data_IF_954431061382
#
_entry.id   IF_954431061382
#
_cell.length_a   1.000
_cell.length_b   1.000
_cell.length_c   1.000
_cell.angle_alpha   90.00
_cell.angle_beta   90.00
_cell.angle_gamma   90.00
#
_symmetry.space_group_name_H-M   'P 1'
#
loop_
_entity.id
_entity.type
_entity.pdbx_description
1 polymer ?
#
# COMPACT_ATOMS: atom_id res chain seq x y z
N UNK A 1 -17.61 6.44 25.73
CA UNK A 1 -16.04 7.69 24.62
C UNK A 1 -14.73 7.08 24.51
N UNK A 2 -14.16 6.64 25.56
CA UNK A 2 -12.68 6.37 25.84
C UNK A 2 -12.17 4.96 24.79
N UNK A 3 -13.10 3.86 24.32
CA UNK A 3 -13.30 2.87 23.58
C UNK A 3 -12.77 2.70 22.70
N UNK A 4 -13.15 3.83 21.68
CA UNK A 4 -12.70 3.93 20.36
C UNK A 4 -11.36 4.80 20.01
N UNK A 5 -10.59 5.79 20.79
CA UNK A 5 -9.80 6.24 21.08
C UNK A 5 -8.86 5.71 21.42
N UNK A 6 -9.22 4.71 22.49
CA UNK A 6 -8.23 3.89 22.83
C UNK A 6 -7.85 2.51 21.63
N UNK A 7 -8.77 2.30 20.24
CA UNK A 7 -8.86 1.17 19.92
C UNK A 7 -7.88 1.71 18.68
N UNK A 8 -8.48 3.35 17.90
CA UNK A 8 -7.71 4.01 17.55
C UNK A 8 -5.54 4.16 17.70
N UNK A 9 -5.51 4.98 18.56
CA UNK A 9 -4.25 4.95 19.43
C UNK A 9 -3.08 3.59 19.31
N UNK A 10 -3.86 2.15 19.27
CA UNK A 10 -3.26 1.14 19.34
C UNK A 10 -3.39 0.28 17.81
N UNK A 11 -4.35 0.98 17.26
CA UNK A 11 -4.13 0.25 15.63
C UNK A 11 -3.15 1.15 15.08
N UNK A 12 -2.98 2.28 15.07
CA UNK A 12 -1.85 3.36 14.78
C UNK A 12 -0.61 2.60 15.08
N UNK A 13 -0.31 2.65 16.54
CA UNK A 13 0.72 2.02 17.02
C UNK A 13 1.38 0.94 16.26
N UNK A 14 0.18 -0.29 16.24
CA UNK A 14 0.69 -1.52 15.89
C UNK A 14 1.09 -1.65 14.45
N UNK A 15 0.46 -0.44 13.58
CA UNK A 15 0.58 -0.24 12.30
C UNK A 15 1.65 0.16 12.22
N UNK A 16 2.31 1.65 12.87
CA UNK A 16 3.89 1.83 12.61
C UNK A 16 4.74 0.72 12.94
N UNK A 17 4.48 0.03 13.97
CA UNK A 17 5.38 -0.97 14.40
C UNK A 17 5.57 -2.08 13.54
N UNK A 18 4.20 -2.28 12.39
CA UNK A 18 4.74 -3.72 11.15
C UNK A 18 5.50 -3.15 10.53
N UNK A 19 6.81 -4.32 10.76
CA UNK A 19 7.45 -4.17 9.75
C UNK A 19 7.79 -4.95 8.48
N UNK A 20 6.89 -5.72 8.31
CA UNK A 20 6.44 -6.72 7.04
C UNK A 20 5.22 -6.51 6.93
N UNK A 21 4.99 -7.08 5.23
CA UNK A 21 3.90 -6.77 4.55
C UNK A 21 2.70 -7.98 4.93
N UNK A 22 3.04 -8.71 5.55
CA UNK A 22 2.09 -10.05 5.98
C UNK A 22 1.82 -9.64 7.13
N UNK A 23 2.25 -9.08 8.39
CA UNK A 23 2.23 -8.22 9.77
C UNK A 23 1.27 -7.06 9.35
N UNK A 24 1.29 -6.24 8.40
CA UNK A 24 0.20 -5.66 7.77
C UNK A 24 -0.78 -5.98 7.35
N UNK A 25 -1.35 -6.26 6.80
CA UNK A 25 -2.30 -7.35 6.06
C UNK A 25 -3.06 -8.16 6.99
N UNK A 26 -2.54 -8.68 7.81
CA UNK A 26 -2.87 -9.34 9.20
C UNK A 26 -3.45 -7.89 10.41
N UNK A 27 -2.83 -7.00 10.72
CA UNK A 27 -3.39 -5.66 11.42
C UNK A 27 -4.92 -5.23 10.25
N UNK A 28 -4.88 -5.09 9.07
CA UNK A 28 -6.24 -4.92 8.17
C UNK A 28 -7.04 -5.33 8.33
N UNK A 29 -7.02 -7.12 8.12
CA UNK A 29 -7.47 -7.81 8.68
C UNK A 29 -7.76 -8.09 9.96
N UNK A 30 -7.65 -7.36 11.32
CA UNK A 30 -7.91 -7.73 12.97
C UNK A 30 -8.93 -6.05 12.88
N UNK A 31 -8.30 -5.20 12.42
CA UNK A 31 -9.28 -3.85 12.60
C UNK A 31 -10.26 -3.56 11.44
N UNK A 32 -10.07 -3.54 10.23
CA UNK A 32 -11.07 -3.39 9.38
C UNK A 32 -11.79 -4.17 8.51
N UNK A 33 -10.95 -6.00 8.63
CA UNK A 33 -11.89 -6.99 8.30
C UNK A 33 -13.44 -7.24 8.65
N UNK A 34 -13.70 -8.55 7.91
CA UNK A 34 -15.34 -8.84 7.90
C UNK A 34 -15.80 -9.11 9.52
N UNK A 35 -14.57 -9.50 10.01
CA UNK A 35 -14.55 -9.64 11.64
C UNK A 35 -14.06 -8.58 12.43
N UNK A 36 -13.71 -7.41 12.11
CA UNK A 36 -12.78 -6.82 12.72
C UNK A 36 -13.25 -5.93 13.87
N UNK A 37 -12.32 -5.40 14.72
CA UNK A 37 -12.60 -4.73 16.06
C UNK A 37 -13.78 -3.37 15.83
N UNK A 38 -13.40 -2.64 15.10
CA UNK A 38 -14.43 -1.58 14.05
C UNK A 38 -15.75 -1.85 13.63
N UNK A 39 -15.80 -2.97 12.55
CA UNK A 39 -17.01 -3.59 12.41
C UNK A 39 -18.07 -4.04 13.82
N UNK A 40 -17.32 -4.34 14.98
CA UNK A 40 -17.81 -4.98 15.93
C UNK A 40 -18.40 -3.97 16.86
N UNK A 41 -17.13 -2.77 16.91
CA UNK A 41 -18.14 -1.71 17.52
C UNK A 41 -19.17 -0.99 16.81
N UNK A 42 -19.25 -0.93 15.53
CA UNK A 42 -20.19 -0.84 14.58
C UNK A 42 -21.62 -1.39 15.10
N UNK A 43 -22.07 -2.54 15.21
CA UNK A 43 -22.50 -3.48 15.37
C UNK A 43 -23.36 -2.92 17.00
N UNK A 44 -22.44 -2.66 17.75
CA UNK A 44 -22.66 -2.46 19.30
C UNK A 44 -23.64 -0.68 19.35
N UNK A 45 -23.25 -0.35 18.33
CA UNK A 45 -24.08 0.88 17.98
C UNK A 45 -25.73 0.65 18.32
N UNK A 46 -25.94 -0.03 17.66
CA UNK A 46 -27.41 -0.93 17.73
C UNK A 46 -27.90 -1.01 18.50
N UNK A 47 -27.30 -0.86 19.75
CA UNK A 47 -27.69 -1.04 21.40
C UNK A 47 -27.61 0.81 21.90
N UNK A 48 -27.39 1.85 21.20
CA UNK A 48 -27.37 2.59 22.04
C UNK A 48 -28.35 3.57 21.52
N UNK A 49 -28.60 4.50 22.78
CA UNK A 49 -29.77 5.78 22.97
C UNK A 49 -29.74 6.21 21.68
N UNK A 50 -30.81 6.86 20.74
CA UNK A 50 -31.16 7.50 19.55
C UNK A 50 -30.33 9.09 19.42
N UNK A 51 -30.07 9.56 20.80
CA UNK A 51 -29.27 10.88 20.70
C UNK A 51 -27.88 10.11 20.55
N UNK A 52 -27.02 9.32 20.87
CA UNK A 52 -25.59 9.21 21.22
C UNK A 52 -25.33 8.26 19.83
N UNK A 53 -26.40 7.89 19.06
CA UNK A 53 -26.42 6.90 18.45
C UNK A 53 -25.26 7.51 16.93
N UNK A 54 -25.61 8.96 16.68
CA UNK A 54 -25.40 9.79 15.45
C UNK A 54 -23.53 9.90 16.08
N UNK A 55 -23.92 10.45 17.16
CA UNK A 55 -22.43 11.11 17.99
C UNK A 55 -21.37 9.61 18.03
N UNK A 56 -21.72 7.88 18.12
CA UNK A 56 -21.09 7.57 18.07
C UNK A 56 -20.64 6.68 16.84
N UNK A 57 -21.51 7.01 15.97
CA UNK A 57 -21.26 6.15 14.56
C UNK A 57 -20.28 7.25 13.74
N UNK A 58 -20.31 8.36 13.77
CA UNK A 58 -19.57 9.53 13.68
C UNK A 58 -17.84 9.28 13.66
N UNK A 59 -17.71 8.99 15.04
CA UNK A 59 -16.52 8.61 15.63
C UNK A 59 -16.27 7.65 15.31
N UNK A 60 -16.77 6.60 15.46
CA UNK A 60 -16.17 4.86 14.45
C UNK A 60 -15.82 5.16 12.90
N UNK A 61 -16.67 6.11 12.62
CA UNK A 61 -16.06 6.01 10.72
C UNK A 61 -15.06 6.49 10.81
N UNK A 62 -14.74 7.98 11.82
CA UNK A 62 -13.51 8.80 11.61
C UNK A 62 -12.42 8.03 11.94
N UNK A 63 -12.29 6.76 13.20
CA UNK A 63 -11.32 5.98 13.98
C UNK A 63 -11.30 4.89 12.58
N UNK A 64 -12.52 4.34 11.69
CA UNK A 64 -11.85 3.74 10.09
C UNK A 64 -11.04 4.36 9.41
N UNK A 65 -11.68 5.73 8.85
CA UNK A 65 -10.83 6.51 7.98
C UNK A 65 -9.84 6.70 8.29
N UNK A 66 -9.46 7.05 9.61
CA UNK A 66 -8.30 7.18 10.13
C UNK A 66 -7.22 5.89 9.84
N UNK A 67 -7.57 4.83 10.07
CA UNK A 67 -6.55 3.16 10.41
C UNK A 67 -6.28 3.14 9.00
N UNK A 68 -7.36 3.01 8.06
CA UNK A 68 -7.34 3.16 6.55
C UNK A 68 -6.20 3.55 6.23
N UNK A 69 -6.28 5.18 6.28
CA UNK A 69 -5.19 5.97 5.62
C UNK A 69 -3.75 5.69 6.27
N UNK A 70 -3.79 5.54 7.82
CA UNK A 70 -2.56 4.81 8.09
C UNK A 70 -2.03 3.77 7.35
N UNK A 71 -2.61 2.57 7.16
CA UNK A 71 -2.29 1.08 6.47
C UNK A 71 -1.69 1.37 5.17
N UNK A 72 -2.39 2.44 4.61
CA UNK A 72 -2.09 2.72 3.15
C UNK A 72 -0.59 3.69 3.04
N UNK A 73 -0.36 4.68 3.68
CA UNK A 73 0.44 5.01 3.64
C UNK A 73 1.75 4.39 4.07
N UNK A 74 1.77 3.25 5.19
CA UNK A 74 2.68 2.41 5.41
C UNK A 74 3.30 1.70 4.66
N UNK A 75 1.72 1.24 3.83
CA UNK A 75 2.29 0.11 2.86
C UNK A 75 2.76 0.97 1.82
N UNK A 76 2.73 2.00 0.99
CA UNK A 76 3.24 2.84 0.43
C UNK A 76 4.55 3.15 0.76
N UNK A 77 5.21 3.01 2.10
CA UNK A 77 6.43 3.42 2.58
C UNK A 77 7.22 1.95 2.37
N UNK A 78 6.56 0.49 2.63
CA UNK A 78 7.17 -0.17 2.64
C UNK A 78 7.71 -0.58 0.41
N UNK A 79 6.56 0.10 0.20
CA UNK A 79 6.82 -0.37 -1.01
C UNK A 79 8.03 0.51 -2.14
N UNK A 80 7.98 2.18 -1.38
CA UNK A 80 8.68 2.99 -2.04
C UNK A 80 10.42 2.13 -1.35
N UNK A 81 10.44 1.89 -0.04
CA UNK A 81 11.53 1.21 0.25
C UNK A 81 11.94 -0.17 -0.38
N UNK A 82 10.98 -0.94 -1.12
CA UNK A 82 11.72 -2.03 -2.02
C UNK A 82 12.22 -1.68 -3.37
N UNK A 83 11.66 -0.21 -3.64
CA UNK A 83 11.78 -0.19 -5.19
C UNK A 83 13.32 0.63 -5.73
N UNK A 84 13.67 0.64 -4.35
CA UNK A 84 15.19 1.39 -4.92
C UNK A 84 16.45 0.94 -5.21
N UNK A 85 16.27 -0.94 -5.00
CA UNK A 85 16.92 -1.70 -5.71
C UNK A 85 17.23 -1.84 -6.88
N UNK A 86 16.22 -1.17 -7.76
CA UNK A 86 17.01 -0.96 -9.81
C UNK A 86 17.89 -0.17 -9.51
N UNK A 87 19.06 -0.11 -9.05
CA UNK A 87 20.08 0.56 -9.22
C UNK A 87 21.17 -0.09 -9.89
N UNK A 88 21.40 -0.63 -11.43
CA UNK A 88 22.36 -1.90 -11.61
C UNK A 88 22.14 -1.77 -13.22
N UNK A 89 21.23 -0.97 -13.80
CA UNK A 89 21.49 -1.28 -15.47
C UNK A 89 22.31 0.24 -16.04
N UNK A 90 23.50 -0.43 -16.09
CA UNK A 90 24.08 0.71 -17.07
C UNK A 90 23.57 1.51 -18.60
N UNK A 91 22.97 2.52 -18.58
CA UNK A 91 22.32 2.77 -20.04
C UNK A 91 23.70 3.15 -21.40
N UNK A 92 24.78 2.98 -20.64
CA UNK A 92 25.71 3.31 -21.87
C UNK A 92 26.08 2.47 -22.53
N UNK A 93 25.69 0.66 -22.22
CA UNK A 93 25.93 -0.51 -22.61
C UNK A 93 25.55 -0.81 -23.92
N UNK A 94 26.19 -1.14 -24.75
CA UNK A 94 26.00 -1.26 -26.21
C UNK A 94 24.62 -2.55 -25.70
N UNK A 95 23.59 -2.60 -27.02
CA UNK A 95 22.03 -3.74 -27.06
C UNK A 95 23.11 -4.75 -27.79
N UNK A 96 22.37 -5.63 -27.57
CA UNK A 96 22.67 -6.86 -28.42
C UNK A 96 22.69 -6.74 -29.98
N UNK A 97 23.42 -6.37 -30.94
CA UNK A 97 23.90 -6.22 -32.07
C UNK A 97 23.43 -7.00 -33.19
N UNK A 98 22.46 -7.34 -34.00
CA UNK A 98 23.05 -7.93 -35.59
C UNK A 98 24.21 -7.84 -36.46
N UNK A 99 24.52 -8.48 -36.22
CA UNK A 99 25.54 -8.18 -37.39
C UNK A 99 25.07 -7.63 -39.03
N UNK A 100 25.80 -6.44 -39.24
CA UNK A 100 24.60 -6.02 -41.14
C UNK A 100 25.74 -6.59 -41.70
N UNK A 101 25.13 -7.56 -42.58
CA UNK A 101 26.17 -7.78 -43.96
C UNK A 101 26.44 -6.58 -44.89
N UNK A 102 27.51 -6.71 -45.57
CA UNK A 102 28.23 -5.32 -46.49
C UNK A 102 27.98 -6.34 -47.74
N UNK A 103 27.46 -4.84 -48.42
CA UNK A 103 27.46 -5.01 -50.14
C UNK A 103 28.77 -5.72 -50.36
N UNK A 104 28.99 -6.37 -51.87
CA UNK A 104 29.69 -6.76 -52.59
C UNK A 104 31.01 -5.76 -53.59
N UNK A 105 32.31 -5.81 -53.28
CA UNK A 105 32.66 -4.80 -53.41
C UNK A 105 32.70 -4.35 -55.35
N UNK A 106 32.52 -5.23 -56.22
CA UNK A 106 32.25 -5.22 -57.22
C UNK A 106 30.93 -4.77 -57.56
N UNK A 107 29.91 -5.09 -56.99
CA UNK A 107 28.22 -4.17 -56.39
C UNK A 107 28.58 -2.50 -56.49
N UNK A 108 29.54 -2.26 -55.64
CA UNK A 108 30.15 -0.97 -55.27
C UNK A 108 30.41 0.02 -56.28
N UNK A 109 31.44 -0.72 -57.39
CA UNK A 109 31.91 -0.41 -58.37
C UNK A 109 30.77 -0.24 -59.42
N UNK A 110 29.69 -0.79 -59.82
CA UNK A 110 28.91 -0.70 -60.84
C UNK A 110 27.70 0.19 -60.34
N UNK A 111 27.55 0.51 -59.08
CA UNK A 111 26.67 1.41 -58.74
C UNK A 111 27.34 3.17 -58.76
N UNK A 112 28.61 3.19 -58.93
CA UNK A 112 29.11 4.47 -59.28
C UNK A 112 29.16 4.98 -60.91
#
# INVERSE_FOLDING_TARGET
MKLVETLERQALTEISQAEDTTALEELRVKYIGKKGQVKQLLRSVGSLSPEERPLFGQRVNRANAAITEALKARQQDMQTAKGTTQTGLDRSLPGRRQKAGHKHPLTLIREE
#
